data_IF_242521552897
#
_entry.id   IF_242521552897
#
_cell.length_a   1.000
_cell.length_b   1.000
_cell.length_c   1.000
_cell.angle_alpha   90.00
_cell.angle_beta   90.00
_cell.angle_gamma   90.00
#
_symmetry.space_group_name_H-M   'P 1'
#
loop_
_entity.id
_entity.type
_entity.pdbx_description
1 polymer ?
#
# COMPACT_ATOMS: atom_id res chain seq x y z
N UNK A 1 -9.45 -62.56 45.69
CA UNK A 1 -10.34 -62.04 44.55
C UNK A 1 -11.01 -60.56 44.28
N UNK A 2 -10.10 -59.67 44.76
CA UNK A 2 -11.18 -58.05 44.53
C UNK A 2 -10.53 -57.71 42.94
N UNK A 3 -11.99 -57.17 42.21
CA UNK A 3 -11.75 -56.93 40.92
C UNK A 3 -11.38 -55.24 40.96
N UNK A 4 -10.52 -55.01 40.29
CA UNK A 4 -10.18 -53.31 40.29
C UNK A 4 -11.18 -52.79 39.08
N UNK A 5 -11.85 -51.93 39.06
CA UNK A 5 -12.84 -51.95 37.59
C UNK A 5 -11.73 -49.99 37.32
N UNK A 6 -11.29 -50.34 36.15
CA UNK A 6 -10.69 -49.49 35.75
C UNK A 6 -11.92 -48.76 34.71
N UNK A 7 -12.12 -47.25 35.33
CA UNK A 7 -12.54 -46.16 34.70
C UNK A 7 -11.92 -45.73 33.35
N UNK A 8 -12.20 -45.97 32.52
CA UNK A 8 -11.67 -45.62 31.22
C UNK A 8 -12.55 -44.04 30.89
N UNK A 9 -12.13 -43.03 31.20
CA UNK A 9 -12.59 -41.26 31.18
C UNK A 9 -12.28 -41.34 29.76
N UNK A 10 -13.29 -41.21 29.00
CA UNK A 10 -13.64 -40.72 27.25
C UNK A 10 -13.33 -39.33 27.34
N UNK A 11 -11.80 -38.53 26.66
CA UNK A 11 -11.77 -37.76 26.31
C UNK A 11 -13.27 -37.24 24.81
N UNK A 12 -13.87 -36.17 25.58
CA UNK A 12 -14.70 -35.85 24.62
C UNK A 12 -13.98 -35.02 23.60
N UNK A 13 -13.72 -35.00 22.45
CA UNK A 13 -12.82 -34.43 21.26
C UNK A 13 -14.35 -33.59 21.13
N UNK A 14 -14.28 -32.21 21.34
CA UNK A 14 -15.66 -31.54 20.82
C UNK A 14 -14.63 -31.17 19.47
N UNK A 15 -15.48 -31.37 18.00
CA UNK A 15 -15.21 -30.87 17.00
C UNK A 15 -15.19 -29.12 17.17
N UNK A 16 -14.02 -28.39 16.87
CA UNK A 16 -14.07 -27.47 16.57
C UNK A 16 -14.91 -26.83 15.41
N UNK A 17 -15.90 -26.29 15.30
CA UNK A 17 -16.84 -26.01 14.00
C UNK A 17 -15.62 -24.89 13.34
N UNK A 18 -15.19 -24.99 12.10
CA UNK A 18 -14.69 -23.62 11.76
C UNK A 18 -16.15 -22.46 11.53
N UNK A 19 -15.83 -21.25 11.87
CA UNK A 19 -15.99 -20.20 12.13
C UNK A 19 -16.86 -20.26 10.42
N UNK A 20 -18.16 -20.28 9.83
CA UNK A 20 -17.94 -20.18 8.48
C UNK A 20 -18.65 -19.22 8.22
N UNK A 21 -18.49 -18.02 8.96
CA UNK A 21 -19.15 -16.57 8.36
C UNK A 21 -17.93 -15.59 9.01
N UNK A 22 -18.27 -14.02 8.27
CA UNK A 22 -17.58 -12.92 8.59
C UNK A 22 -17.38 -13.18 9.99
N UNK A 23 -16.70 -11.89 10.57
CA UNK A 23 -16.58 -11.17 11.60
C UNK A 23 -17.62 -10.95 12.48
N UNK A 24 -18.85 -10.39 11.86
CA UNK A 24 -20.02 -9.72 12.20
C UNK A 24 -21.44 -10.90 11.50
N UNK A 25 -22.32 -10.72 12.08
CA UNK A 25 -23.59 -11.70 12.05
C UNK A 25 -24.20 -11.23 10.39
N UNK A 26 -24.49 -12.12 9.72
CA UNK A 26 -24.57 -11.96 8.09
C UNK A 26 -25.94 -12.04 8.32
N UNK A 27 -27.01 -12.09 8.87
CA UNK A 27 -28.29 -11.57 9.72
C UNK A 27 -28.46 -10.31 9.55
N UNK A 28 -27.43 -9.81 9.89
CA UNK A 28 -27.60 -7.73 9.92
C UNK A 28 -27.05 -7.64 8.62
N UNK A 29 -26.36 -7.99 7.55
CA UNK A 29 -25.56 -7.20 6.82
C UNK A 29 -26.87 -6.58 6.01
N UNK A 30 -27.25 -5.11 5.73
CA UNK A 30 -27.67 -4.50 5.53
C UNK A 30 -27.18 -3.81 4.24
N UNK A 31 -26.19 -3.96 3.52
CA UNK A 31 -25.61 -3.56 2.11
C UNK A 31 -25.21 -4.47 1.34
N UNK A 32 -24.90 -4.28 0.11
CA UNK A 32 -24.58 -4.87 -1.34
C UNK A 32 -22.84 -6.20 -0.79
N UNK A 33 -22.26 -4.79 -0.35
CA UNK A 33 -20.79 -5.69 -0.04
C UNK A 33 -20.92 -6.36 1.00
N UNK A 34 -21.62 -6.00 2.47
CA UNK A 34 -21.17 -6.73 3.42
C UNK A 34 -22.30 -8.32 3.26
N UNK A 35 -22.86 -8.50 2.40
CA UNK A 35 -24.39 -9.36 1.44
C UNK A 35 -22.85 -10.40 0.41
N UNK A 36 -22.31 -9.64 -0.16
CA UNK A 36 -21.52 -10.01 -1.03
C UNK A 36 -20.45 -10.91 0.21
N UNK A 37 -19.38 -10.31 1.15
CA UNK A 37 -18.60 -10.64 2.24
C UNK A 37 -19.09 -11.87 2.77
N UNK A 38 -20.78 -12.22 3.25
CA UNK A 38 -21.38 -13.30 3.84
C UNK A 38 -21.20 -14.45 3.01
N UNK A 39 -21.40 -14.03 1.77
CA UNK A 39 -21.62 -15.10 0.44
C UNK A 39 -20.60 -16.02 0.35
N UNK A 40 -18.81 -14.73 0.51
CA UNK A 40 -17.92 -15.57 -0.19
C UNK A 40 -17.02 -15.87 0.75
N UNK A 41 -16.50 -17.36 1.16
CA UNK A 41 -15.92 -18.15 1.99
C UNK A 41 -14.60 -17.63 2.20
N UNK A 42 -13.66 -17.30 1.13
CA UNK A 42 -12.65 -16.49 0.74
C UNK A 42 -12.94 -15.27 1.35
N UNK A 43 -13.71 -14.21 1.11
CA UNK A 43 -14.01 -12.83 2.09
C UNK A 43 -14.08 -13.08 3.32
N UNK A 44 -15.10 -13.53 3.74
CA UNK A 44 -15.31 -14.01 5.28
C UNK A 44 -14.13 -14.19 6.18
N UNK A 45 -12.90 -15.13 5.54
CA UNK A 45 -12.16 -15.77 6.16
C UNK A 45 -11.28 -13.90 6.03
N UNK A 46 -10.65 -13.28 5.54
CA UNK A 46 -10.12 -12.64 5.13
C UNK A 46 -10.86 -11.26 6.14
N UNK A 47 -12.00 -10.99 6.18
CA UNK A 47 -12.76 -10.14 6.99
C UNK A 47 -12.35 -10.81 8.42
N UNK A 48 -12.04 -11.74 8.84
CA UNK A 48 -12.30 -12.39 10.29
C UNK A 48 -10.38 -12.19 10.42
N UNK A 49 -9.68 -12.30 9.62
CA UNK A 49 -8.13 -12.13 9.80
C UNK A 49 -7.91 -10.52 9.87
N UNK A 50 -8.46 -9.93 9.17
CA UNK A 50 -8.53 -8.08 9.42
C UNK A 50 -8.98 -7.94 10.71
N UNK A 51 -10.11 -8.46 10.66
CA UNK A 51 -10.75 -8.21 12.24
C UNK A 51 -9.57 -8.66 13.78
N UNK A 52 -8.77 -9.89 13.53
CA UNK A 52 -8.08 -10.57 14.62
C UNK A 52 -6.97 -9.72 14.57
N UNK A 53 -5.88 -9.42 13.41
CA UNK A 53 -5.19 -8.03 13.25
C UNK A 53 -5.93 -6.64 14.11
N UNK A 54 -6.48 -6.26 13.67
CA UNK A 54 -7.03 -4.71 14.59
C UNK A 54 -7.53 -5.08 15.82
N UNK A 55 -8.01 -6.26 16.43
CA UNK A 55 -8.30 -6.23 17.72
C UNK A 55 -6.69 -6.46 18.50
N UNK A 56 -5.81 -7.72 18.02
CA UNK A 56 -5.06 -7.57 18.50
C UNK A 56 -3.80 -6.04 18.69
N UNK A 57 -3.96 -5.32 17.92
CA UNK A 57 -3.40 -3.98 17.46
C UNK A 57 -4.33 -3.13 18.57
N UNK A 58 -5.44 -2.90 18.90
CA UNK A 58 -6.30 -2.04 19.86
C UNK A 58 -5.78 -2.51 20.90
N UNK A 59 -5.34 -3.84 21.58
CA UNK A 59 -5.03 -4.74 22.80
C UNK A 59 -3.78 -3.79 23.03
N UNK A 60 -2.84 -2.89 22.48
CA UNK A 60 -1.39 -2.79 22.42
C UNK A 60 -1.75 -1.07 22.59
N UNK A 61 -2.69 -0.60 21.99
CA UNK A 61 -2.73 0.71 22.16
C UNK A 61 -3.09 1.41 23.37
N UNK A 62 -2.58 2.67 23.86
CA UNK A 62 -3.44 3.61 24.85
C UNK A 62 -4.83 4.32 24.10
N UNK A 63 -5.33 5.19 25.08
CA UNK A 63 -6.85 5.49 24.84
C UNK A 63 -6.82 6.08 23.61
N UNK A 64 -6.03 7.24 23.22
CA UNK A 64 -5.44 8.28 22.12
C UNK A 64 -5.20 7.53 20.86
N UNK A 65 -4.44 6.79 20.74
CA UNK A 65 -4.29 5.65 19.93
C UNK A 65 -5.54 4.90 19.27
N UNK A 66 -6.20 4.29 20.69
CA UNK A 66 -7.34 3.33 20.00
C UNK A 66 -8.26 4.33 19.26
N UNK A 67 -8.67 5.21 20.26
CA UNK A 67 -9.82 6.30 19.77
C UNK A 67 -9.34 6.72 17.76
N UNK A 68 -7.94 7.01 17.74
CA UNK A 68 -7.95 7.37 16.14
C UNK A 68 -7.53 6.02 15.66
N UNK A 69 -7.01 4.98 16.03
CA UNK A 69 -7.28 3.54 15.37
C UNK A 69 -8.98 3.20 15.02
N UNK A 70 -10.10 3.71 15.71
CA UNK A 70 -11.06 3.21 15.84
C UNK A 70 -11.95 4.02 14.24
N UNK A 71 -11.34 5.12 15.06
CA UNK A 71 -12.28 5.91 13.40
C UNK A 71 -11.67 6.20 12.33
N UNK A 72 -10.19 5.83 12.21
CA UNK A 72 -9.31 5.13 10.54
C UNK A 72 -10.43 3.79 10.34
N UNK A 73 -10.67 2.94 10.65
CA UNK A 73 -11.38 1.41 10.41
C UNK A 73 -12.68 2.14 10.17
N UNK A 74 -13.47 2.34 11.07
CA UNK A 74 -14.69 2.67 10.67
C UNK A 74 -14.21 3.95 8.80
N UNK A 75 -13.69 5.07 9.01
CA UNK A 75 -13.32 5.95 7.69
C UNK A 75 -13.08 4.73 6.42
N UNK A 76 -11.98 3.44 6.65
CA UNK A 76 -11.57 2.54 5.91
C UNK A 76 -12.67 2.16 5.51
N UNK A 77 -13.80 1.19 6.37
CA UNK A 77 -14.93 0.48 6.19
C UNK A 77 -16.19 0.95 5.24
N UNK A 78 -16.00 2.46 5.14
CA UNK A 78 -16.97 3.00 4.68
C UNK A 78 -16.43 3.69 3.31
N UNK A 79 -15.27 3.84 3.02
CA UNK A 79 -14.25 3.78 2.01
C UNK A 79 -14.69 2.69 0.60
N UNK A 80 -14.37 1.69 1.66
CA UNK A 80 -14.07 0.45 1.17
C UNK A 80 -15.61 0.14 0.28
N UNK A 81 -16.58 0.36 1.03
CA UNK A 81 -18.30 0.09 0.75
C UNK A 81 -18.50 1.07 -0.46
N UNK A 82 -17.84 1.76 -0.75
CA UNK A 82 -18.75 2.72 -1.63
C UNK A 82 -17.82 2.95 -2.79
N UNK A 83 -16.17 2.46 -2.85
CA UNK A 83 -15.46 2.11 -3.70
C UNK A 83 -15.40 0.91 -4.50
N UNK A 84 -16.16 -0.27 -3.53
CA UNK A 84 -16.18 -1.77 -4.13
C UNK A 84 -17.66 -1.67 -5.00
N UNK A 85 -18.40 -0.57 -4.49
CA UNK A 85 -19.94 -0.89 -5.12
C UNK A 85 -19.48 -0.36 -6.88
N UNK A 86 -18.75 0.64 -7.11
CA UNK A 86 -18.37 1.20 -8.29
C UNK A 86 -17.09 0.64 -9.30
N UNK A 87 -16.67 -0.31 -8.38
CA UNK A 87 -15.21 -1.05 -9.13
C UNK A 87 -15.98 -1.79 -9.94
N UNK A 88 -14.76 -1.38 -11.23
CA UNK A 88 -15.38 -1.89 -12.64
C UNK A 88 -14.72 -3.53 -12.97
N UNK A 89 -13.74 -3.72 -12.01
CA UNK A 89 -13.65 -5.76 -11.90
C UNK A 89 -14.86 -6.34 -10.98
N UNK A 90 -15.68 -5.08 -10.00
CA UNK A 90 -17.37 -5.67 -9.27
C UNK A 90 -16.48 -6.00 -8.05
N UNK A 91 -17.47 -6.08 -7.15
CA UNK A 91 -17.31 -5.82 -6.07
C UNK A 91 -16.12 -6.82 -4.72
N UNK A 92 -16.13 -8.63 -5.38
CA UNK A 92 -14.98 -9.60 -4.92
C UNK A 92 -13.91 -9.02 -5.29
N UNK A 93 -13.53 -8.45 -6.42
CA UNK A 93 -11.95 -8.60 -6.86
C UNK A 93 -11.37 -6.96 -5.82
N UNK A 94 -12.39 -6.14 -5.72
CA UNK A 94 -12.07 -5.02 -5.25
C UNK A 94 -11.70 -5.54 -3.94
N UNK A 95 -12.77 -6.26 -2.96
CA UNK A 95 -13.04 -7.03 -1.54
C UNK A 95 -11.46 -7.50 -1.54
N UNK A 96 -10.86 -8.63 -1.59
CA UNK A 96 -9.87 -8.99 -1.74
C UNK A 96 -8.90 -8.09 -1.84
N UNK A 97 -8.41 -7.07 -3.04
CA UNK A 97 -7.40 -6.32 -2.64
C UNK A 97 -7.47 -5.32 -1.49
N UNK A 98 -8.36 -4.77 -1.37
CA UNK A 98 -9.00 -3.84 0.06
C UNK A 98 -8.44 -4.89 1.14
N UNK A 99 -9.05 -5.71 1.52
CA UNK A 99 -8.94 -6.42 2.77
C UNK A 99 -6.97 -6.98 3.03
N UNK A 100 -6.70 -7.79 2.06
CA UNK A 100 -4.94 -7.71 1.75
C UNK A 100 -4.07 -6.29 2.07
N UNK A 101 -4.44 -5.42 1.72
CA UNK A 101 -3.78 -4.11 1.77
C UNK A 101 -4.17 -4.12 3.48
N UNK A 102 -5.55 -3.78 3.91
CA UNK A 102 -5.52 -3.75 4.82
C UNK A 102 -4.90 -4.07 6.15
N UNK A 103 -5.10 -5.72 5.78
CA UNK A 103 -4.35 -6.30 7.03
C UNK A 103 -2.66 -6.48 6.87
N UNK A 104 -2.08 -5.91 5.81
CA UNK A 104 -0.80 -5.37 5.64
C UNK A 104 -0.57 -4.41 6.46
N UNK A 105 -1.22 -3.07 6.62
CA UNK A 105 -1.11 -1.92 6.80
C UNK A 105 -1.35 -1.64 8.44
N UNK A 106 -2.13 -2.73 8.71
CA UNK A 106 -2.81 -2.78 10.66
C UNK A 106 -1.39 -3.67 10.72
N UNK A 107 -0.70 -4.78 10.14
CA UNK A 107 0.43 -5.29 10.49
C UNK A 107 1.98 -4.01 10.75
N UNK A 108 2.04 -3.48 9.68
CA UNK A 108 2.74 -2.22 10.01
C UNK A 108 2.65 -1.24 10.97
N UNK A 109 1.46 -1.00 11.20
CA UNK A 109 0.90 0.03 12.13
C UNK A 109 1.48 -0.70 13.92
N UNK A 110 1.12 -1.77 13.90
CA UNK A 110 1.85 -2.58 14.97
C UNK A 110 3.36 -3.05 15.48
N UNK A 111 4.10 -3.00 14.17
CA UNK A 111 5.57 -3.03 14.19
C UNK A 111 6.51 -1.35 14.41
N UNK A 112 7.05 -1.19 15.87
CA UNK A 112 7.33 0.02 16.46
C UNK A 112 6.32 0.35 16.91
N UNK A 113 6.50 2.27 17.22
CA UNK A 113 5.51 2.87 17.68
C UNK A 113 4.37 3.10 16.97
N UNK A 114 3.32 2.69 16.91
CA UNK A 114 1.54 3.47 16.55
C UNK A 114 1.92 4.69 15.75
N UNK A 115 1.46 4.46 14.16
CA UNK A 115 2.07 5.66 13.45
C UNK A 115 1.10 6.91 12.89
N UNK A 116 -0.14 6.66 13.78
CA UNK A 116 -1.10 7.96 13.80
C UNK A 116 -1.76 8.37 11.79
N UNK A 117 -1.54 7.19 11.28
CA UNK A 117 -1.69 7.01 10.06
C UNK A 117 -3.39 6.95 9.83
N UNK A 118 -4.28 8.08 8.93
CA UNK A 118 -5.51 7.59 8.55
C UNK A 118 -5.99 7.75 7.12
N UNK A 119 -6.53 6.37 6.93
CA UNK A 119 -7.15 6.23 5.36
C UNK A 119 -8.01 7.30 5.15
N UNK A 120 -7.98 8.65 3.60
CA UNK A 120 -8.83 9.07 3.03
C UNK A 120 -9.31 8.52 2.45
N UNK A 121 -10.63 8.87 1.82
CA UNK A 121 -10.64 8.82 0.05
C UNK A 121 -11.54 9.50 -0.86
N UNK A 122 -11.38 9.48 -1.85
CA UNK A 122 -12.17 10.28 -3.28
C UNK A 122 -12.53 9.39 -3.61
N UNK A 123 -13.88 9.18 -3.61
CA UNK A 123 -14.56 8.19 -4.68
C UNK A 123 -15.67 8.45 -5.20
N UNK A 124 -15.74 8.38 -6.46
CA UNK A 124 -16.59 9.20 -7.69
C UNK A 124 -16.99 8.60 -8.73
N UNK A 125 -18.34 8.07 -9.23
CA UNK A 125 -18.32 7.64 -10.52
C UNK A 125 -19.32 8.56 -11.43
N UNK A 126 -19.43 8.74 -12.28
CA UNK A 126 -20.39 9.45 -13.79
C UNK A 126 -20.39 9.36 -15.09
N UNK A 127 -20.95 10.16 -15.55
CA UNK A 127 -21.04 10.04 -17.44
C UNK A 127 -20.61 11.38 -17.78
N UNK A 128 -20.25 11.46 -18.77
CA UNK A 128 -20.01 12.73 -19.57
C UNK A 128 -20.38 12.20 -21.31
N UNK A 129 -21.11 12.59 -21.99
CA UNK A 129 -21.69 12.10 -23.14
C UNK A 129 -21.86 10.73 -22.71
N UNK A 130 -21.35 10.05 -23.82
CA UNK A 130 -20.43 8.78 -24.31
C UNK A 130 -19.82 8.27 -23.35
N UNK A 131 -19.57 8.79 -22.37
CA UNK A 131 -18.09 8.24 -21.57
C UNK A 131 -18.77 7.97 -20.16
N UNK A 132 -18.71 6.81 -19.75
CA UNK A 132 -18.72 6.53 -18.16
C UNK A 132 -16.86 6.66 -18.16
N UNK A 133 -16.89 6.86 -16.50
CA UNK A 133 -15.85 7.15 -15.77
C UNK A 133 -16.18 6.91 -14.38
N UNK A 134 -15.29 6.43 -13.73
CA UNK A 134 -15.09 6.38 -12.49
C UNK A 134 -13.38 6.27 -11.55
N UNK A 135 -13.61 7.00 -10.51
CA UNK A 135 -12.26 7.39 -9.79
C UNK A 135 -12.70 6.43 -8.38
N UNK A 136 -11.29 5.72 -7.81
CA UNK A 136 -11.57 5.51 -6.52
C UNK A 136 -9.48 5.58 -6.00
N UNK A 137 -10.11 6.67 -5.08
CA UNK A 137 -8.61 6.91 -4.59
C UNK A 137 -8.46 7.24 -3.20
N UNK A 138 -7.04 6.19 -2.30
CA UNK A 138 -7.20 6.40 -1.03
C UNK A 138 -5.78 7.33 -1.04
N UNK A 139 -5.83 7.74 -0.10
CA UNK A 139 -4.06 8.47 0.14
C UNK A 139 -4.04 8.70 1.74
N UNK A 140 -2.96 8.71 2.72
CA UNK A 140 -2.77 8.48 3.57
C UNK A 140 -2.83 10.16 4.10
N UNK A 141 -3.44 10.55 5.28
CA UNK A 141 -3.50 11.30 6.63
C UNK A 141 -2.52 10.92 8.01
N UNK A 142 -1.29 11.78 8.13
CA UNK A 142 -1.04 11.67 9.33
C UNK A 142 -1.53 12.60 10.48
N UNK A 143 -1.99 11.89 11.04
CA UNK A 143 -2.78 12.70 12.57
C UNK A 143 -1.99 12.09 13.82
N UNK A 144 -0.95 11.93 14.23
CA UNK A 144 -0.12 11.89 14.77
C UNK A 144 0.46 13.29 15.65
N UNK A 145 0.60 13.85 16.76
CA UNK A 145 1.23 14.67 17.46
C UNK A 145 2.84 14.77 17.65
N UNK A 146 3.40 13.81 17.11
CA UNK A 146 5.12 14.26 17.36
C UNK A 146 5.86 14.90 16.80
N UNK A 147 5.02 15.31 15.57
CA UNK A 147 5.86 16.71 15.18
C UNK A 147 4.54 17.46 14.27
N UNK A 148 5.00 18.15 13.25
CA UNK A 148 4.54 19.16 12.73
C UNK A 148 3.96 18.21 11.03
N UNK A 149 2.83 17.39 11.00
CA UNK A 149 2.55 16.86 9.80
C UNK A 149 1.23 17.57 8.62
N UNK A 150 1.57 18.69 9.11
CA UNK A 150 0.10 19.96 8.45
C UNK A 150 0.80 19.96 6.71
N UNK A 151 2.01 20.42 6.45
CA UNK A 151 2.47 20.85 5.33
C UNK A 151 2.75 19.08 4.08
N UNK A 152 2.85 18.09 4.84
CA UNK A 152 3.11 16.41 4.70
C UNK A 152 1.56 16.04 3.94
N UNK A 153 0.55 16.24 5.31
CA UNK A 153 -1.06 15.91 4.73
C UNK A 153 -1.85 16.88 3.60
N UNK A 154 -1.38 18.28 3.43
CA UNK A 154 -1.59 18.76 2.22
C UNK A 154 -1.40 18.47 1.09
N UNK A 155 -0.07 17.97 0.94
CA UNK A 155 1.12 17.28 -0.07
C UNK A 155 -0.24 15.97 -0.60
N UNK A 156 0.22 14.77 0.34
CA UNK A 156 -1.19 13.74 -0.43
C UNK A 156 -2.56 14.29 -0.55
N UNK A 157 -3.14 15.48 0.25
CA UNK A 157 -4.72 15.54 -0.36
C UNK A 157 -4.80 16.16 -1.73
N UNK A 158 -3.90 17.45 -2.11
CA UNK A 158 -3.53 18.04 -3.29
C UNK A 158 -3.11 17.37 -4.32
N UNK A 159 -2.54 16.02 -3.95
CA UNK A 159 -2.04 14.88 -5.00
C UNK A 159 -3.48 13.82 -5.39
N UNK A 160 -3.63 13.74 -4.12
CA UNK A 160 -5.13 12.60 -4.89
C UNK A 160 -6.59 13.78 -5.14
N UNK A 161 -6.44 15.32 -5.04
CA UNK A 161 -7.06 16.09 -5.38
C UNK A 161 -7.19 16.44 -6.99
N UNK A 162 -5.76 16.65 -7.24
CA UNK A 162 -4.99 16.22 -8.90
C UNK A 162 -5.77 14.89 -9.00
N UNK A 163 -4.99 14.13 -8.72
CA UNK A 163 -5.61 12.55 -9.36
C UNK A 163 -7.12 12.92 -9.81
N UNK A 164 -7.87 12.91 -8.81
CA UNK A 164 -9.23 12.93 -8.98
C UNK A 164 -9.98 14.14 -10.11
N UNK A 165 -9.62 15.10 -10.36
CA UNK A 165 -9.63 16.04 -10.96
C UNK A 165 -9.17 15.52 -12.70
N UNK A 166 -7.78 14.95 -13.25
CA UNK A 166 -7.20 14.25 -14.50
C UNK A 166 -8.07 12.93 -14.37
N UNK A 167 -8.69 12.30 -13.70
CA UNK A 167 -9.72 11.09 -13.63
C UNK A 167 -11.02 11.58 -14.75
N UNK A 168 -11.20 12.71 -14.18
CA UNK A 168 -12.32 13.58 -14.12
C UNK A 168 -12.44 13.85 -15.87
N UNK A 169 -13.64 13.21 -16.97
CA UNK A 169 -13.16 13.87 -18.29
C UNK A 169 -14.16 15.09 -18.28
N UNK A 170 -13.34 15.79 -19.48
CA UNK A 170 -14.04 16.92 -19.92
C UNK A 170 -14.15 17.14 -21.16
N UNK A 171 -14.64 17.95 -21.87
CA UNK A 171 -15.01 18.59 -23.35
C UNK A 171 -14.14 17.87 -24.15
N UNK A 172 -12.62 18.17 -23.78
CA UNK A 172 -11.39 17.58 -24.85
C UNK A 172 -11.55 16.16 -25.03
N UNK A 173 -12.32 15.47 -24.05
CA UNK A 173 -12.02 13.93 -23.88
C UNK A 173 -12.47 13.14 -25.23
N UNK A 174 -13.63 14.17 -25.71
CA UNK A 174 -14.07 13.30 -27.02
C UNK A 174 -15.23 12.46 -26.66
N UNK A 175 -16.14 13.10 -25.65
CA UNK A 175 -17.32 12.47 -25.50
C UNK A 175 -18.18 12.27 -26.23
N UNK A 176 -17.76 12.18 -27.77
CA UNK A 176 -19.12 11.95 -28.38
C UNK A 176 -18.74 10.31 -28.82
N UNK A 177 -17.17 9.58 -28.50
CA UNK A 177 -16.87 8.32 -28.40
C UNK A 177 -17.46 7.94 -27.15
N UNK A 178 -18.13 6.24 -27.18
CA UNK A 178 -18.05 5.30 -26.20
C UNK A 178 -16.82 5.30 -25.70
N UNK A 179 -16.66 5.23 -24.34
CA UNK A 179 -14.93 5.23 -23.68
C UNK A 179 -15.70 4.41 -21.92
N UNK A 180 -14.71 3.99 -21.29
CA UNK A 180 -14.94 3.92 -19.92
C UNK A 180 -13.83 4.20 -19.55
N UNK A 181 -13.78 5.49 -18.71
CA UNK A 181 -12.72 6.14 -17.90
C UNK A 181 -12.36 5.36 -16.46
N UNK A 182 -11.63 5.03 -16.14
CA UNK A 182 -10.97 4.21 -14.62
C UNK A 182 -10.07 4.88 -13.85
N UNK A 183 -10.27 5.10 -12.87
CA UNK A 183 -8.48 5.18 -12.04
C UNK A 183 -8.82 4.79 -10.58
N UNK A 184 -7.46 4.17 -10.17
CA UNK A 184 -7.79 3.62 -8.97
C UNK A 184 -6.78 4.04 -8.23
N UNK A 185 -6.55 3.95 -7.18
CA UNK A 185 -5.44 4.70 -5.99
C UNK A 185 -5.15 4.18 -4.85
N UNK A 186 -4.12 3.89 -4.25
CA UNK A 186 -4.16 2.99 -2.83
C UNK A 186 -2.89 3.08 -2.21
N UNK A 187 -2.57 2.95 -1.19
CA UNK A 187 -1.50 3.20 -0.46
C UNK A 187 -1.04 1.54 0.48
N UNK A 188 0.06 1.39 0.70
CA UNK A 188 0.28 0.40 1.85
C UNK A 188 1.36 1.38 2.79
N UNK A 189 1.36 0.86 4.12
CA UNK A 189 2.42 1.61 4.61
C UNK A 189 3.34 0.03 5.20
N UNK A 190 4.40 0.41 5.22
CA UNK A 190 5.79 -0.43 5.17
C UNK A 190 6.49 0.37 6.22
N UNK A 191 7.39 -0.45 7.04
CA UNK A 191 7.66 0.29 8.06
C UNK A 191 9.85 -0.27 8.11
N UNK A 192 10.93 0.79 8.15
CA UNK A 192 12.09 0.29 8.02
C UNK A 192 13.07 -0.38 9.74
N UNK A 193 13.72 -0.62 9.57
CA UNK A 193 14.38 -1.09 11.10
C UNK A 193 14.38 0.12 11.73
N UNK A 194 13.54 0.01 12.78
CA UNK A 194 13.15 1.67 13.62
C UNK A 194 12.49 1.78 14.10
N UNK A 195 11.87 2.71 14.76
CA UNK A 195 10.89 2.60 15.09
C UNK A 195 10.30 4.49 14.89
N UNK A 196 11.02 5.07 13.95
CA UNK A 196 10.38 6.80 13.65
C UNK A 196 9.82 6.87 12.01
N UNK A 197 10.15 5.51 11.66
CA UNK A 197 10.11 5.87 10.17
C UNK A 197 8.58 5.02 9.62
N UNK A 198 8.25 5.94 8.16
CA UNK A 198 7.13 5.30 7.54
C UNK A 198 7.24 5.17 6.43
N UNK A 199 7.40 4.33 5.75
CA UNK A 199 7.35 4.31 4.44
C UNK A 199 6.00 3.94 3.78
N UNK A 200 5.47 5.64 2.95
CA UNK A 200 4.09 5.31 2.28
C UNK A 200 4.28 5.16 0.86
N UNK A 201 3.95 3.73 0.16
CA UNK A 201 4.13 3.26 -0.81
C UNK A 201 2.37 3.50 -1.05
N UNK A 202 2.41 4.59 -2.37
CA UNK A 202 1.39 5.10 -2.96
C UNK A 202 1.46 4.16 -4.56
N UNK A 203 0.43 3.55 -4.89
CA UNK A 203 0.06 2.75 -6.19
C UNK A 203 -0.97 3.03 -6.73
N UNK A 204 -0.83 3.22 -7.82
CA UNK A 204 -2.41 3.93 -8.92
C UNK A 204 -1.99 3.28 -10.29
N UNK A 205 -3.49 3.17 -10.83
CA UNK A 205 -3.80 2.74 -12.73
C UNK A 205 -4.70 3.12 -12.46
N UNK A 206 -4.96 3.66 -14.02
CA UNK A 206 -5.91 4.24 -14.68
C UNK A 206 -5.98 4.06 -16.41
N UNK A 207 -6.88 4.50 -16.95
CA UNK A 207 -7.26 4.29 -18.23
C UNK A 207 -8.22 5.05 -18.70
N UNK A 208 -7.83 6.22 -19.87
CA UNK A 208 -9.17 7.07 -20.08
C UNK A 208 -8.96 7.44 -21.74
N UNK A 209 -9.47 5.90 -22.03
CA UNK A 209 -9.44 5.67 -23.75
C UNK A 209 -8.13 5.63 -24.27
N UNK A 210 -6.97 5.56 -23.85
CA UNK A 210 -5.78 5.37 -25.14
C UNK A 210 -5.77 3.69 -25.20
N UNK A 211 -4.56 3.35 -26.27
CA UNK A 211 -4.35 2.32 -26.03
C UNK A 211 -4.00 1.02 -25.01
N UNK A 212 -3.81 1.85 -23.93
CA UNK A 212 -3.56 0.85 -23.16
C UNK A 212 -3.83 1.61 -21.61
N UNK A 213 -3.70 1.15 -20.37
CA UNK A 213 -3.85 1.49 -18.96
C UNK A 213 -2.38 2.68 -18.84
N UNK A 214 -2.45 2.88 -17.65
CA UNK A 214 -1.15 3.54 -17.07
C UNK A 214 -0.99 3.37 -15.75
N UNK A 215 -0.08 3.14 -15.10
CA UNK A 215 0.21 2.82 -13.94
C UNK A 215 1.37 3.06 -13.05
N UNK A 216 1.78 3.57 -11.89
CA UNK A 216 3.03 3.49 -11.32
C UNK A 216 2.74 3.22 -9.77
N UNK A 217 4.03 2.80 -9.20
CA UNK A 217 4.20 2.81 -7.84
C UNK A 217 5.10 3.91 -7.37
N UNK A 218 5.12 4.92 -6.26
CA UNK A 218 5.85 6.11 -5.84
C UNK A 218 5.55 5.37 -4.16
N UNK A 219 7.24 5.82 -3.58
CA UNK A 219 7.59 5.68 -1.90
C UNK A 219 7.93 7.25 -1.42
N UNK A 220 6.80 7.12 -0.50
CA UNK A 220 7.67 8.43 0.51
C UNK A 220 7.86 8.00 2.03
N UNK A 221 8.84 7.89 2.00
CA UNK A 221 9.60 7.82 3.42
C UNK A 221 9.69 9.35 4.45
N UNK A 222 8.68 8.83 5.35
CA UNK A 222 8.62 9.76 6.30
C UNK A 222 9.11 9.54 7.78
N UNK A 223 9.82 10.49 8.26
CA UNK A 223 10.23 10.51 9.73
C UNK A 223 9.15 11.32 10.28
N UNK A 224 8.42 10.42 11.74
CA UNK A 224 7.58 10.70 12.15
C UNK A 224 8.40 11.62 13.23
N UNK A 225 9.56 11.78 13.45
CA UNK A 225 9.97 12.45 14.54
C UNK A 225 9.93 14.13 14.08
N UNK A 226 10.17 14.66 12.83
CA UNK A 226 10.06 15.61 11.97
C UNK A 226 8.96 16.00 11.17
N UNK A 227 7.91 14.84 11.07
CA UNK A 227 6.91 14.97 10.17
C UNK A 227 7.04 15.21 8.49
N UNK A 228 8.58 15.17 8.32
CA UNK A 228 8.96 15.48 6.97
C UNK A 228 9.44 14.02 5.88
N UNK A 229 9.09 14.29 4.60
CA UNK A 229 8.83 13.74 3.94
C UNK A 229 10.89 13.72 3.59
N UNK A 230 11.62 12.04 3.61
CA UNK A 230 13.14 12.36 3.42
C UNK A 230 13.51 11.82 2.20
N UNK A 231 13.97 12.05 1.26
CA UNK A 231 14.60 11.83 0.52
C UNK A 231 16.21 10.89 0.10
N UNK A 232 16.87 10.26 -0.65
CA UNK A 232 18.13 10.25 -0.62
C UNK A 232 19.06 10.50 0.16
N UNK A 233 18.92 12.04 -0.09
CA UNK A 233 20.64 12.51 0.19
C UNK A 233 19.81 13.16 1.92
N UNK A 234 18.62 12.75 2.48
CA UNK A 234 18.76 13.00 3.85
C UNK A 234 18.77 10.92 4.17
N UNK A 235 19.54 10.36 3.68
CA UNK A 235 19.12 9.17 4.14
C UNK A 235 20.96 8.36 4.39
N UNK A 236 21.49 8.66 2.87
CA UNK A 236 22.61 8.31 2.69
C UNK A 236 23.78 9.60 3.36
N UNK A 237 24.92 8.70 3.53
CA UNK A 237 26.04 9.83 3.47
C UNK A 237 26.51 11.29 2.65
N UNK A 238 26.92 12.13 2.98
CA UNK A 238 27.08 13.20 2.47
C UNK A 238 27.98 12.66 0.98
N UNK A 239 27.66 13.84 -0.02
CA UNK A 239 28.44 13.45 -1.17
C UNK A 239 28.11 12.47 -2.17
N UNK A 240 28.50 12.24 -2.96
CA UNK A 240 28.50 11.50 -3.97
C UNK A 240 28.50 9.48 -4.16
N UNK A 241 29.16 9.31 -3.35
CA UNK A 241 29.83 8.07 -3.20
C UNK A 241 28.54 7.08 -3.35
N UNK A 242 27.80 7.56 -1.95
CA UNK A 242 26.14 6.40 -2.21
C UNK A 242 25.54 6.37 -3.30
N UNK A 243 25.49 7.47 -4.12
CA UNK A 243 25.14 7.18 -5.79
C UNK A 243 25.60 6.32 -6.35
N UNK A 244 27.07 6.81 -6.38
CA UNK A 244 27.88 5.74 -7.36
C UNK A 244 27.59 4.32 -6.44
N UNK A 245 27.61 3.79 -5.55
CA UNK A 245 27.49 2.65 -5.22
C UNK A 245 26.21 2.39 -5.24
N UNK A 246 25.04 2.93 -5.10
CA UNK A 246 23.61 2.34 -5.26
C UNK A 246 23.48 1.95 -7.39
N UNK A 247 24.14 2.77 -8.12
CA UNK A 247 24.27 2.88 -9.38
C UNK A 247 24.79 1.08 -10.00
N UNK A 248 26.01 1.08 -9.20
CA UNK A 248 26.71 -0.24 -8.69
C UNK A 248 25.47 -0.97 -8.57
N UNK A 249 25.51 -1.36 -7.44
CA UNK A 249 24.20 -2.34 -7.20
C UNK A 249 23.05 -2.56 -8.03
N UNK A 250 22.64 -1.61 -8.23
CA UNK A 250 21.25 -1.37 -9.41
C UNK A 250 21.53 -1.91 -10.36
N UNK A 251 22.52 -1.33 -11.06
CA UNK A 251 23.20 -1.96 -12.67
C UNK A 251 23.46 -2.95 -12.94
N UNK A 252 24.31 -3.95 -11.67
CA UNK A 252 24.20 -5.33 -11.80
C UNK A 252 23.38 -6.20 -11.41
N UNK A 253 22.14 -5.59 -10.98
CA UNK A 253 21.23 -6.45 -10.56
C UNK A 253 19.74 -6.40 -11.64
N UNK A 254 19.73 -4.86 -12.02
CA UNK A 254 18.76 -4.95 -13.79
C UNK A 254 19.61 -5.72 -14.68
N UNK A 255 20.94 -5.66 -14.56
CA UNK A 255 21.69 -6.69 -16.16
C UNK A 255 21.11 -7.77 -16.25
N UNK A 256 21.39 -8.63 -14.77
CA UNK A 256 20.97 -9.90 -14.53
C UNK A 256 19.36 -10.09 -14.95
N UNK A 257 17.93 -9.51 -14.35
CA UNK A 257 16.55 -9.27 -15.31
C UNK A 257 16.61 -9.09 -16.05
N UNK A 258 17.61 -8.75 -17.19
CA UNK A 258 17.47 -7.88 -18.55
C UNK A 258 17.31 -9.09 -19.10
N UNK A 259 18.05 -10.34 -18.91
CA UNK A 259 18.55 -11.67 -19.63
C UNK A 259 16.97 -11.96 -19.49
N UNK A 260 15.95 -12.15 -19.20
CA UNK A 260 14.83 -12.87 -19.29
C UNK A 260 13.59 -12.08 -19.90
N UNK A 261 13.56 -11.09 -18.80
CA UNK A 261 12.91 -9.29 -18.84
C UNK A 261 13.63 -8.36 -19.33
N UNK A 262 13.59 -8.34 -20.95
CA UNK A 262 14.05 -7.26 -21.98
C UNK A 262 13.67 -5.68 -21.31
N UNK A 263 14.95 -5.07 -21.18
CA UNK A 263 15.56 -4.13 -20.64
C UNK A 263 15.74 -2.69 -21.82
N UNK A 264 15.73 -1.99 -21.01
CA UNK A 264 16.83 -0.59 -22.39
C UNK A 264 18.18 -0.37 -21.64
N UNK A 265 18.93 -0.88 -22.43
CA UNK A 265 21.01 -1.01 -21.62
C UNK A 265 21.14 0.21 -22.11
N UNK A 266 20.88 1.26 -22.51
CA UNK A 266 21.08 2.85 -22.75
C UNK A 266 20.35 3.59 -21.27
N UNK A 267 19.60 2.68 -20.47
CA UNK A 267 19.15 3.32 -19.37
C UNK A 267 20.06 2.82 -18.02
N UNK A 268 20.90 2.49 -18.29
CA UNK A 268 21.95 1.75 -16.99
C UNK A 268 23.38 2.73 -17.05
N UNK A 269 23.22 3.08 -18.70
CA UNK A 269 24.63 4.40 -18.36
C UNK A 269 24.79 5.34 -17.12
N UNK A 270 25.70 5.58 -16.92
CA UNK A 270 26.06 5.89 -15.48
C UNK A 270 25.45 7.38 -15.25
N UNK A 271 25.18 8.40 -16.70
CA UNK A 271 24.24 9.66 -16.10
C UNK A 271 22.68 9.28 -16.27
N UNK A 272 22.44 8.48 -16.62
CA UNK A 272 20.90 8.12 -17.13
C UNK A 272 20.39 7.52 -15.64
N UNK A 273 21.32 6.53 -15.11
CA UNK A 273 20.66 5.68 -14.13
C UNK A 273 21.16 6.18 -12.42
N UNK A 274 22.50 7.50 -12.51
CA UNK A 274 22.65 8.46 -11.68
C UNK A 274 20.96 9.33 -11.65
N UNK A 275 20.66 9.43 -12.81
CA UNK A 275 19.42 10.51 -13.07
C UNK A 275 18.41 10.08 -12.11
N UNK A 276 17.74 8.54 -12.55
CA UNK A 276 16.37 8.11 -11.74
C UNK A 276 16.61 7.77 -10.52
N UNK A 277 18.17 7.16 -10.48
CA UNK A 277 18.20 6.93 -8.72
C UNK A 277 18.44 8.58 -7.75
N UNK A 278 17.94 9.87 -8.13
CA UNK A 278 18.02 11.00 -7.64
C UNK A 278 16.75 11.02 -7.17
N UNK A 279 16.25 10.37 -7.88
CA UNK A 279 14.32 10.64 -7.88
C UNK A 279 13.61 9.55 -6.09
N UNK A 280 13.44 10.43 -5.18
CA UNK A 280 12.98 10.40 -4.21
C UNK A 280 11.84 8.71 -3.95
N UNK A 281 11.23 8.88 -5.01
CA UNK A 281 9.80 8.53 -5.29
C UNK A 281 10.21 7.08 -5.53
N UNK A 282 11.27 6.44 -5.50
CA UNK A 282 11.45 4.92 -6.04
C UNK A 282 12.26 4.15 -4.59
N UNK A 283 12.46 4.87 -3.77
CA UNK A 283 13.02 4.44 -2.87
C UNK A 283 11.80 3.74 -1.76
N UNK A 284 11.68 2.54 -1.62
CA UNK A 284 10.26 1.74 -1.43
C UNK A 284 11.47 0.86 0.38
N UNK A 285 11.60 1.67 1.29
CA UNK A 285 12.10 1.03 2.14
C UNK A 285 11.31 -0.02 3.45
N UNK A 286 11.76 -0.98 3.53
CA UNK A 286 10.62 -2.01 3.79
C UNK A 286 11.42 -2.70 4.84
N UNK A 287 10.99 -3.94 6.09
CA UNK A 287 11.63 -4.23 6.97
C UNK A 287 13.01 -5.13 6.85
N UNK A 288 12.93 -5.76 5.66
CA UNK A 288 14.36 -6.74 5.32
C UNK A 288 15.06 -6.01 4.03
N UNK A 289 14.90 -4.79 3.81
CA UNK A 289 15.89 -3.76 3.12
C UNK A 289 14.84 -2.71 2.25
N UNK A 290 16.17 -1.98 1.52
CA UNK A 290 15.15 -1.56 0.18
C UNK A 290 14.58 -1.87 -1.28
N UNK A 291 14.02 -1.21 -1.52
CA UNK A 291 13.45 -2.42 -2.82
C UNK A 291 13.49 -0.65 -3.67
N UNK A 292 14.14 -1.09 -4.63
CA UNK A 292 14.31 0.44 -5.75
C UNK A 292 13.62 -0.10 -6.63
N UNK A 293 12.33 1.22 -7.14
CA UNK A 293 11.39 0.93 -8.09
C UNK A 293 11.89 1.66 -9.29
N UNK A 294 11.30 0.96 -10.37
CA UNK A 294 11.40 1.42 -12.11
C UNK A 294 10.42 1.27 -12.57
N UNK A 295 9.29 2.12 -12.73
CA UNK A 295 8.08 1.52 -13.22
C UNK A 295 8.36 1.36 -14.83
N UNK A 296 7.03 1.15 -15.25
CA UNK A 296 7.26 0.52 -16.69
C UNK A 296 7.86 1.71 -17.47
N UNK A 297 8.69 1.69 -18.37
CA UNK A 297 9.47 3.05 -19.11
C UNK A 297 10.46 3.51 -18.84
N UNK A 298 10.89 2.85 -17.37
CA UNK A 298 12.21 3.68 -16.78
C UNK A 298 13.20 2.85 -17.38
N UNK A 299 12.99 1.99 -17.25
CA UNK A 299 14.51 1.04 -17.61
C UNK A 299 14.33 -0.44 -18.67
N UNK A 300 12.80 0.13 -19.26
CA UNK A 300 12.66 -1.44 -20.16
C UNK A 300 10.90 -1.09 -20.49
N UNK A 301 10.50 -1.16 -22.15
CA UNK A 301 9.19 -1.67 -22.38
C UNK A 301 7.78 -1.78 -21.41
N UNK A 302 7.49 -0.81 -21.82
CA UNK A 302 6.01 -1.22 -20.97
C UNK A 302 5.27 -3.18 -21.04
N UNK A 303 5.46 -3.63 -22.01
CA UNK A 303 4.89 -5.22 -21.71
C UNK A 303 6.38 -6.25 -21.48
N UNK A 304 7.05 -5.19 -20.29
CA UNK A 304 8.02 -6.08 -19.55
C UNK A 304 7.58 -5.85 -17.92
N UNK A 305 6.73 -4.72 -18.00
CA UNK A 305 6.15 -4.42 -16.87
C UNK A 305 7.31 -3.86 -15.89
N UNK A 306 6.87 -3.23 -14.78
CA UNK A 306 8.03 -2.41 -13.38
C UNK A 306 9.26 -3.47 -13.39
N UNK A 307 10.41 -2.52 -12.95
CA UNK A 307 11.72 -3.56 -12.25
C UNK A 307 11.41 -3.02 -11.19
N UNK A 308 11.82 -4.30 -9.77
CA UNK A 308 12.14 -3.61 -8.59
C UNK A 308 13.83 -4.48 -8.10
N UNK A 309 14.53 -3.66 -8.02
CA UNK A 309 15.70 -4.19 -7.00
C UNK A 309 15.68 -4.19 -5.91
N UNK A 310 16.08 -5.40 -5.28
CA UNK A 310 16.02 -5.46 -3.45
C UNK A 310 17.67 -5.39 -3.01
N UNK A 311 17.55 -4.50 -1.89
CA UNK A 311 18.91 -4.08 -1.66
C UNK A 311 19.26 -4.54 -0.09
N UNK A 312 19.48 -5.80 0.67
CA UNK A 312 19.46 -5.80 1.85
C UNK A 312 20.04 -5.17 2.51
N UNK A 313 19.97 -4.64 3.72
CA UNK A 313 20.78 -3.78 4.56
C UNK A 313 22.16 -4.19 4.90
N UNK A 314 22.51 -4.88 4.86
CA UNK A 314 23.85 -5.16 5.09
C UNK A 314 25.09 -4.49 4.03
N UNK A 315 24.21 -4.48 2.59
CA UNK A 315 24.61 -3.76 1.53
C UNK A 315 24.99 -2.34 1.87
N UNK A 316 23.58 -1.95 2.74
CA UNK A 316 23.02 -0.05 2.72
C UNK A 316 23.86 0.31 3.59
N UNK A 317 24.09 -0.38 4.89
CA UNK A 317 24.73 -0.16 6.15
C UNK A 317 26.26 1.07 5.59
N UNK A 318 27.14 0.90 4.95
CA UNK A 318 28.45 1.70 4.62
C UNK A 318 27.68 2.89 4.51
N UNK A 319 27.07 2.92 3.32
CA UNK A 319 25.91 3.87 2.75
C UNK A 319 25.06 5.01 3.64
N UNK A 320 24.80 4.28 4.44
CA UNK A 320 23.66 5.22 5.39
C UNK A 320 24.60 6.09 6.51
N UNK A 321 23.91 7.66 6.35
CA UNK A 321 24.22 8.10 7.47
C UNK A 321 24.24 7.91 9.25
N UNK A 322 24.86 8.21 9.97
CA UNK A 322 25.02 8.00 10.92
C UNK A 322 23.72 8.38 12.00
N UNK A 323 23.65 9.88 11.59
CA UNK A 323 22.22 10.64 12.54
C UNK A 323 21.11 10.55 11.16
N UNK A 324 20.80 9.29 10.24
CA UNK A 324 19.56 9.36 9.59
C UNK A 324 18.81 8.69 10.19
N UNK A 325 17.63 8.79 9.31
CA UNK A 325 16.46 7.93 9.97
C UNK A 325 16.29 6.21 9.40
N UNK A 326 16.81 5.60 8.82
CA UNK A 326 16.82 4.44 8.93
C UNK A 326 18.35 4.28 9.63
N UNK A 327 17.79 3.15 10.69
CA UNK A 327 18.90 2.42 11.58
C UNK A 327 19.98 1.92 10.82
N UNK A 328 21.23 2.09 11.54
CA UNK A 328 22.42 1.24 11.03
C UNK A 328 22.86 0.16 11.50
#
# INVERSE_FOLDING_TARGET
>A
MRLVAAVLSLLVVSPAFAQSGPSFDCAKADNAIDRTICKEPELAKADREMAAVYGALLGKLNAVAKDELVKDQAGWIAGRNQGCKIDPQGPVSCLKSRYALRIATLRAYGDGSYPFISEHSLIKAGKLGAIAWSYDISYPRFDGTTADFSALNARFSDEAKKAASNATPNADAGPERKQEWTYSQSFGVKRAPGRNTATVAMTFWGYSGGAHGYGATHCTLVDLRTGKAVGPQGVFAPGEQWLRAMSQLVSADLKKQFVDKPGFDEALEPAKLAKLLSDAGRYCWTADGLDVIFNAYDVGPYSSGPYDVEIAYDRLKPLLRPDGPIAR
#
